data_IF_263008283152
#
_entry.id   IF_263008283152
#
_cell.length_a   1.000
_cell.length_b   1.000
_cell.length_c   1.000
_cell.angle_alpha   90.00
_cell.angle_beta   90.00
_cell.angle_gamma   90.00
#
_symmetry.space_group_name_H-M   'P 1'
#
loop_
_entity.id
_entity.type
_entity.pdbx_description
1 polymer ?
#
# COMPACT_ATOMS: atom_id res chain seq x y z
N UNK A 1 -5.39 -16.45 12.24
CA UNK A 1 -4.58 -17.81 12.16
C UNK A 1 -4.23 -17.86 11.00
N UNK A 2 -3.26 -18.56 10.12
CA UNK A 2 -3.33 -18.23 8.23
C UNK A 2 -4.29 -19.74 8.07
N UNK A 3 -5.01 -19.18 6.95
CA UNK A 3 -5.59 -21.08 6.23
C UNK A 3 -4.28 -21.60 5.31
N UNK A 4 -4.24 -22.67 5.72
CA UNK A 4 -3.40 -23.41 4.55
C UNK A 4 -3.85 -23.36 2.79
N UNK A 5 -2.28 -22.53 2.50
CA UNK A 5 -2.68 -22.28 1.08
C UNK A 5 -2.26 -23.42 0.02
N UNK A 6 -2.58 -23.80 -1.22
CA UNK A 6 -2.05 -24.71 -1.71
C UNK A 6 -0.40 -24.07 -2.30
N UNK A 7 -0.40 -24.85 -3.28
CA UNK A 7 0.97 -24.72 -3.84
C UNK A 7 1.09 -23.28 -4.39
N UNK A 8 -0.13 -23.63 -5.57
CA UNK A 8 -0.29 -22.78 -6.73
C UNK A 8 -0.97 -21.31 -6.09
N UNK A 9 -1.14 -21.51 -4.96
CA UNK A 9 -1.95 -19.88 -4.26
C UNK A 9 -0.44 -19.35 -3.72
N UNK A 10 0.39 -20.48 -2.83
CA UNK A 10 1.86 -19.55 -2.32
C UNK A 10 2.98 -19.04 -3.31
N UNK A 11 2.68 -19.75 -4.54
CA UNK A 11 3.76 -19.74 -5.69
C UNK A 11 2.93 -17.87 -6.22
N UNK A 12 1.26 -17.93 -6.98
CA UNK A 12 1.18 -16.61 -6.92
C UNK A 12 1.70 -15.55 -6.09
N UNK A 13 1.59 -15.71 -4.78
CA UNK A 13 1.73 -14.37 -3.65
C UNK A 13 3.21 -14.32 -3.81
N UNK A 14 3.82 -15.42 -3.96
CA UNK A 14 5.41 -14.84 -4.07
C UNK A 14 5.83 -13.92 -5.31
N UNK A 15 5.27 -14.48 -6.64
CA UNK A 15 5.68 -13.78 -8.02
C UNK A 15 4.82 -12.33 -8.41
N UNK A 16 3.97 -12.31 -7.23
CA UNK A 16 2.90 -11.48 -7.34
C UNK A 16 3.46 -9.91 -7.50
N UNK A 17 4.43 -9.57 -6.70
CA UNK A 17 5.21 -8.52 -6.39
C UNK A 17 6.84 -8.26 -6.87
N UNK A 18 7.40 -9.66 -7.33
CA UNK A 18 8.31 -9.51 -7.81
C UNK A 18 8.23 -9.57 -9.33
N UNK A 19 9.03 -11.28 -9.75
CA UNK A 19 8.51 -11.30 -11.10
C UNK A 19 7.43 -10.55 -11.82
N UNK A 20 6.21 -11.03 -11.34
CA UNK A 20 4.85 -10.44 -12.15
C UNK A 20 4.67 -8.95 -11.79
N UNK A 21 5.43 -8.30 -11.20
CA UNK A 21 5.28 -6.53 -10.64
C UNK A 21 3.99 -6.41 -10.95
N UNK A 22 3.33 -7.13 -10.24
CA UNK A 22 1.95 -6.44 -9.73
C UNK A 22 0.72 -7.13 -10.75
N UNK A 23 1.12 -7.61 -11.84
CA UNK A 23 -0.05 -7.81 -12.62
C UNK A 23 -0.26 -9.06 -12.56
N UNK A 24 -1.69 -9.15 -12.29
CA UNK A 24 -2.39 -10.90 -11.56
C UNK A 24 -2.76 -11.55 -12.58
N UNK A 25 -2.75 -11.54 -13.81
CA UNK A 25 -2.67 -12.15 -14.85
C UNK A 25 -1.34 -12.99 -15.31
N UNK A 26 -0.40 -12.27 -15.12
CA UNK A 26 0.75 -12.76 -15.41
C UNK A 26 1.30 -13.58 -13.97
N UNK A 27 1.15 -13.01 -12.78
CA UNK A 27 0.96 -13.84 -11.42
C UNK A 27 0.64 -15.31 -11.73
N UNK A 28 -0.51 -15.22 -12.19
CA UNK A 28 -1.26 -16.78 -12.66
C UNK A 28 -0.52 -17.73 -13.24
N UNK A 29 -0.22 -17.03 -14.27
CA UNK A 29 0.59 -17.60 -15.68
C UNK A 29 1.87 -18.58 -14.71
N UNK A 30 2.48 -17.65 -13.85
CA UNK A 30 3.92 -17.79 -13.41
C UNK A 30 3.56 -18.75 -12.65
N UNK A 31 2.26 -18.77 -11.37
CA UNK A 31 1.91 -19.77 -10.70
C UNK A 31 1.70 -21.15 -11.13
N UNK A 32 1.85 -21.54 -12.22
CA UNK A 32 1.61 -22.45 -13.10
C UNK A 32 -0.15 -22.64 -12.93
N UNK A 33 -0.79 -21.91 -12.44
CA UNK A 33 -2.62 -22.32 -12.83
C UNK A 33 -3.00 -22.26 -14.08
N UNK A 34 -3.83 -23.15 -14.69
CA UNK A 34 -4.53 -23.93 -16.24
C UNK A 34 -4.68 -21.79 -16.68
N UNK A 35 -4.29 -22.35 -18.16
CA UNK A 35 -5.38 -20.79 -18.43
C UNK A 35 -6.76 -20.79 -18.42
N UNK A 36 -7.26 -22.07 -18.17
CA UNK A 36 -9.10 -21.64 -18.38
C UNK A 36 -9.49 -21.67 -17.01
N UNK A 37 -8.10 -21.33 -15.65
CA UNK A 37 -8.79 -20.47 -14.64
C UNK A 37 -9.21 -19.58 -14.79
N UNK A 38 -9.85 -18.96 -14.73
CA UNK A 38 -10.36 -17.27 -14.51
C UNK A 38 -9.06 -16.76 -13.53
N UNK A 39 -8.75 -16.04 -13.57
CA UNK A 39 -8.16 -14.79 -12.62
C UNK A 39 -8.69 -14.17 -11.85
N UNK A 40 -10.67 -13.94 -12.22
CA UNK A 40 -11.05 -13.24 -10.65
C UNK A 40 -11.28 -14.78 -9.56
N UNK A 41 -11.26 -15.76 -9.65
CA UNK A 41 -11.50 -16.08 -8.97
C UNK A 41 -10.14 -16.82 -8.08
N UNK A 42 -8.92 -16.71 -8.73
CA UNK A 42 -7.93 -16.65 -8.17
C UNK A 42 -7.70 -15.58 -7.03
N UNK A 43 -8.32 -14.20 -7.56
CA UNK A 43 -8.34 -12.96 -6.89
C UNK A 43 -8.93 -13.05 -5.91
N UNK A 44 -10.12 -13.47 -6.06
CA UNK A 44 -11.49 -13.48 -4.97
C UNK A 44 -10.49 -14.50 -3.73
N UNK A 45 -9.99 -15.56 -4.40
CA UNK A 45 -10.32 -16.80 -3.15
C UNK A 45 -8.59 -16.35 -2.23
N UNK A 46 -7.99 -15.03 -3.04
CA UNK A 46 -6.79 -14.88 -2.39
C UNK A 46 -6.71 -13.46 -1.70
N UNK A 47 -8.11 -12.76 -1.52
CA UNK A 47 -8.14 -11.13 -1.25
C UNK A 47 -7.54 -10.53 -0.38
N UNK A 48 -7.81 -11.54 0.97
CA UNK A 48 -6.98 -11.04 1.85
C UNK A 48 -5.55 -11.51 2.20
N UNK A 49 -5.16 -12.24 1.52
CA UNK A 49 -3.50 -12.59 1.31
C UNK A 49 -3.17 -11.51 0.43
N UNK A 50 -3.60 -11.34 -0.11
CA UNK A 50 -3.37 -10.00 -1.57
C UNK A 50 -3.05 -8.74 -0.40
N UNK A 51 -4.43 -8.63 0.07
CA UNK A 51 -4.34 -7.24 0.67
C UNK A 51 -2.83 -7.51 1.86
N UNK A 52 -2.66 -7.89 2.81
CA UNK A 52 -1.87 -8.42 3.46
C UNK A 52 -0.34 -8.65 2.88
N UNK A 53 0.18 -8.73 1.54
CA UNK A 53 0.99 -8.68 0.96
C UNK A 53 0.99 -7.29 0.66
N UNK A 54 0.15 -6.97 0.13
CA UNK A 54 0.79 -5.58 -0.23
C UNK A 54 0.73 -4.37 0.60
N UNK A 55 0.24 -4.40 2.21
CA UNK A 55 0.49 -3.61 3.19
C UNK A 55 1.88 -3.92 3.71
N UNK A 56 2.49 -5.40 3.50
CA UNK A 56 3.98 -5.93 3.61
C UNK A 56 4.81 -4.85 2.63
N UNK A 57 4.57 -5.00 1.52
CA UNK A 57 5.04 -4.39 0.17
C UNK A 57 5.27 -2.58 0.61
N UNK A 58 3.99 -1.84 0.74
CA UNK A 58 4.41 -1.18 1.21
C UNK A 58 5.06 -0.53 2.40
N UNK A 59 5.07 -1.15 3.45
CA UNK A 59 5.92 -1.10 4.46
C UNK A 59 7.58 -1.35 4.27
N UNK A 60 7.59 -2.47 3.12
CA UNK A 60 9.34 -2.41 3.46
C UNK A 60 9.88 -1.67 1.43
N UNK A 61 9.02 -0.97 0.96
CA UNK A 61 9.05 0.14 0.37
C UNK A 61 9.51 1.53 0.73
N UNK A 62 9.07 1.79 1.89
CA UNK A 62 8.80 2.98 2.67
C UNK A 62 10.33 3.85 2.70
N UNK A 63 11.03 2.65 3.06
CA UNK A 63 12.52 3.19 3.11
C UNK A 63 13.12 3.82 1.68
N UNK A 64 12.88 3.28 1.00
CA UNK A 64 13.16 3.91 -0.60
C UNK A 64 12.41 5.04 -0.80
N UNK A 65 11.24 5.59 -0.23
CA UNK A 65 10.52 6.50 -0.82
C UNK A 65 11.23 7.56 0.10
N UNK A 66 11.55 7.58 1.90
CA UNK A 66 12.58 8.26 2.33
C UNK A 66 13.90 8.54 2.19
N UNK A 67 14.25 7.82 1.11
CA UNK A 67 15.84 7.98 0.64
C UNK A 67 15.67 8.88 -0.70
N UNK A 68 14.30 8.54 -1.57
CA UNK A 68 14.23 9.78 -2.45
C UNK A 68 13.90 11.04 -1.86
N UNK A 69 13.22 11.28 -0.95
CA UNK A 69 12.60 12.33 -0.12
C UNK A 69 14.51 13.27 0.41
N UNK A 70 15.47 12.04 0.82
CA UNK A 70 16.27 12.71 1.27
C UNK A 70 17.11 13.55 0.27
N UNK A 71 17.32 12.23 -0.87
CA UNK A 71 17.62 12.94 -2.49
C UNK A 71 17.49 13.71 -2.78
N UNK A 72 16.22 14.30 -2.61
CA UNK A 72 15.50 15.42 -3.42
C UNK A 72 15.96 16.94 -2.50
N UNK A 73 16.51 16.90 -0.94
CA UNK A 73 16.92 17.67 -0.35
C UNK A 73 18.74 17.88 -1.04
N UNK A 74 19.18 16.88 -1.38
CA UNK A 74 20.76 17.50 -1.65
C UNK A 74 20.93 17.85 -3.26
N UNK A 75 19.72 17.56 -3.82
CA UNK A 75 19.75 17.68 -5.85
C UNK A 75 17.79 18.04 -5.62
N UNK A 76 17.88 19.44 -5.45
CA UNK A 76 16.00 19.62 -5.61
C UNK A 76 15.98 20.10 -7.39
N UNK A 77 17.22 20.38 -8.26
CA UNK A 77 16.77 20.72 -8.95
C UNK A 77 17.23 19.34 -10.35
N UNK A 78 17.16 18.22 -9.73
CA UNK A 78 16.98 16.66 -10.55
C UNK A 78 15.70 16.88 -11.50
N UNK A 79 15.82 16.47 -12.36
CA UNK A 79 14.42 16.14 -13.22
C UNK A 79 13.56 15.66 -13.00
N UNK A 80 12.09 15.92 -12.80
CA UNK A 80 11.25 14.73 -12.44
C UNK A 80 10.85 15.19 -11.01
N UNK A 81 11.88 16.14 -10.12
CA UNK A 81 12.01 15.98 -8.60
C UNK A 81 10.41 15.91 -7.95
N UNK A 82 10.01 16.75 -8.91
CA UNK A 82 8.67 16.88 -8.22
C UNK A 82 7.51 15.99 -8.12
N UNK A 83 7.36 15.51 -9.19
CA UNK A 83 6.81 14.01 -9.13
C UNK A 83 7.19 13.04 -8.05
N UNK A 84 8.54 12.89 -8.45
CA UNK A 84 9.26 11.50 -7.49
C UNK A 84 8.89 12.61 -5.65
N UNK A 85 9.13 13.35 -5.65
CA UNK A 85 8.78 13.92 -3.93
C UNK A 85 7.38 13.44 -4.14
N UNK A 86 6.06 13.95 -4.83
CA UNK A 86 5.28 13.58 -4.46
C UNK A 86 4.65 11.87 -4.72
N UNK A 87 5.38 10.94 -5.20
CA UNK A 87 4.73 9.86 -5.03
C UNK A 87 5.90 9.15 -3.91
N UNK A 88 6.79 9.54 -3.46
CA UNK A 88 7.46 9.26 -2.08
C UNK A 88 6.56 9.91 -0.89
N UNK A 89 6.52 11.23 -1.00
CA UNK A 89 5.04 11.07 -0.08
C UNK A 89 3.73 10.56 -0.01
N UNK A 90 3.21 10.34 -0.81
CA UNK A 90 1.74 9.49 -0.42
C UNK A 90 2.82 8.11 -0.81
N UNK A 91 3.23 7.28 -1.20
CA UNK A 91 3.80 6.09 -0.40
C UNK A 91 3.87 6.05 0.84
N UNK A 92 4.60 7.16 1.73
CA UNK A 92 4.63 6.50 3.19
C UNK A 92 3.56 7.24 3.65
N UNK A 93 2.48 7.90 3.11
CA UNK A 93 1.04 8.30 3.53
C UNK A 93 0.75 6.81 3.89
N UNK A 94 0.69 6.36 2.45
CA UNK A 94 -0.14 4.49 2.54
C UNK A 94 0.72 3.76 3.60
N UNK A 95 1.92 4.00 3.56
CA UNK A 95 2.42 2.96 4.54
C UNK A 95 2.49 3.38 6.14
N UNK A 96 1.40 4.84 6.36
CA UNK A 96 0.82 5.21 7.93
C UNK A 96 2.27 5.91 8.43
N UNK A 97 3.63 6.42 7.61
CA UNK A 97 4.37 6.92 8.36
C UNK A 97 4.47 8.52 7.93
N UNK A 98 3.29 8.93 7.33
CA UNK A 98 3.53 10.02 6.89
C UNK A 98 2.88 10.95 7.63
N UNK A 99 2.04 12.31 7.07
CA UNK A 99 1.83 13.28 8.22
C UNK A 99 0.47 12.73 8.59
N UNK A 100 0.15 12.78 9.75
CA UNK A 100 -1.02 12.08 10.56
C UNK A 100 -1.84 13.77 10.52
N UNK A 101 -3.26 13.24 10.37
CA UNK A 101 -4.12 13.96 10.42
C UNK A 101 -4.99 13.94 11.27
N UNK A 102 -5.03 15.16 12.16
CA UNK A 102 -5.46 15.20 13.15
C UNK A 102 -7.19 15.38 13.54
N UNK A 103 -7.96 15.13 12.35
CA UNK A 103 -8.82 14.81 12.25
C UNK A 103 -9.37 13.80 12.77
N UNK A 104 -9.10 12.79 12.36
CA UNK A 104 -9.34 11.42 12.89
C UNK A 104 -9.77 11.48 13.88
N UNK A 105 -10.42 10.81 14.04
CA UNK A 105 -10.25 10.78 14.85
C UNK A 105 -11.68 10.04 15.64
N UNK A 106 -11.98 9.97 15.56
CA UNK A 106 -12.98 9.70 15.71
C UNK A 106 -13.16 8.85 15.38
N UNK A 107 -12.99 9.09 15.21
CA UNK A 107 -13.41 7.92 14.91
C UNK A 107 -14.33 7.37 15.99
N UNK A 108 -13.97 7.02 16.16
CA UNK A 108 -14.17 6.50 16.87
C UNK A 108 -15.27 6.75 17.52
N UNK A 109 -15.28 7.12 17.98
CA UNK A 109 -16.13 7.26 18.93
C UNK A 109 -16.56 8.23 19.03
N UNK A 110 -16.93 8.13 18.51
CA UNK A 110 -17.79 9.12 18.28
C UNK A 110 -17.69 10.65 18.31
N UNK A 111 -16.82 10.44 18.36
CA UNK A 111 -17.18 11.30 18.26
C UNK A 111 -16.79 12.81 17.63
N UNK A 112 -17.61 12.74 17.86
CA UNK A 112 -16.80 13.95 17.40
C UNK A 112 -16.90 14.73 17.86
N UNK A 113 -17.02 15.48 17.42
CA UNK A 113 -17.00 16.80 17.16
C UNK A 113 -16.68 17.97 17.61
N UNK A 114 -16.52 17.64 17.18
CA UNK A 114 -16.61 18.61 17.19
C UNK A 114 -16.09 19.82 17.46
N UNK A 115 -16.09 20.26 17.09
CA UNK A 115 -15.73 21.24 17.40
C UNK A 115 -15.49 22.25 17.28
N UNK A 116 -15.55 22.50 17.88
CA UNK A 116 -14.70 23.66 18.09
C UNK A 116 -14.41 24.44 17.91
N UNK A 117 -14.22 24.38 17.90
CA UNK A 117 -14.32 25.36 17.97
C UNK A 117 -13.71 26.58 17.78
N UNK A 118 -14.19 26.57 18.02
CA UNK A 118 -13.70 27.53 18.03
C UNK A 118 -13.75 28.46 18.32
N UNK A 119 -14.01 27.85 18.66
CA UNK A 119 -13.97 28.73 19.54
C UNK A 119 -13.62 29.17 19.61
N UNK A 120 -13.62 29.02 19.99
CA UNK A 120 -13.79 29.48 20.51
C UNK A 120 -13.38 29.56 20.80
N UNK A 121 -14.13 29.25 21.03
CA UNK A 121 -14.29 29.35 21.82
C UNK A 121 -14.38 29.09 22.20
N UNK A 122 -14.57 29.10 22.55
CA UNK A 122 -14.65 29.01 22.44
C UNK A 122 -14.08 28.82 22.95
N UNK A 123 -14.76 28.39 23.07
CA UNK A 123 -14.96 27.88 23.30
C UNK A 123 -14.50 28.78 23.72
#
# INVERSE_FOLDING_TARGET
>A
MARQLTENQQKFLEVLFDEAGGDVVLAKKLAGYSDNTPTRLVVEALKDEIGEATRSHFARSAPKAVMALVGALSDPTELGIRDKMAAAKDLLDRAGLGKVDKVDVSSSSGGVFILPSKEGKNE
#
